data_IF_697392329854
#
_entry.id   IF_697392329854
#
_cell.length_a   1.000
_cell.length_b   1.000
_cell.length_c   1.000
_cell.angle_alpha   90.00
_cell.angle_beta   90.00
_cell.angle_gamma   90.00
#
_symmetry.space_group_name_H-M   'P 1'
#
loop_
_entity.id
_entity.type
_entity.pdbx_description
1 polymer ?
#
# COMPACT_ATOMS: atom_id res chain seq x y z
N UNK A 1 -1.45 -16.29 22.89
CA UNK A 1 -1.51 -14.66 22.49
C UNK A 1 -2.23 -13.94 20.95
N UNK A 2 -2.29 -14.96 20.38
CA UNK A 2 -2.78 -14.52 18.90
C UNK A 2 -4.76 -14.41 18.29
N UNK A 3 -5.31 -14.98 19.25
CA UNK A 3 -6.70 -15.10 19.21
C UNK A 3 -7.46 -13.69 18.85
N UNK A 4 -7.02 -12.86 19.39
CA UNK A 4 -7.53 -11.36 18.80
C UNK A 4 -7.07 -10.70 17.22
N UNK A 5 -6.43 -11.51 17.00
CA UNK A 5 -5.99 -11.40 15.45
C UNK A 5 -7.04 -12.52 14.28
N UNK A 6 -7.30 -13.56 14.63
CA UNK A 6 -8.26 -14.08 13.80
C UNK A 6 -9.36 -13.93 13.24
N UNK A 7 -10.02 -12.57 14.68
CA UNK A 7 -11.51 -12.23 13.69
C UNK A 7 -11.38 -11.36 12.57
N UNK A 8 -10.24 -10.98 12.16
CA UNK A 8 -9.67 -9.86 11.34
C UNK A 8 -9.77 -11.08 9.64
N UNK A 9 -9.63 -12.48 9.92
CA UNK A 9 -9.37 -12.86 8.85
C UNK A 9 -11.21 -13.56 8.35
N UNK A 10 -10.85 -13.93 6.70
CA UNK A 10 -12.06 -14.53 6.04
C UNK A 10 -12.56 -15.60 6.71
N UNK A 11 -13.52 -16.28 6.62
CA UNK A 11 -14.30 -17.31 7.60
C UNK A 11 -13.75 -18.28 6.53
N UNK A 12 -13.29 -19.39 7.64
CA UNK A 12 -13.02 -20.51 7.58
C UNK A 12 -11.30 -20.83 7.30
N UNK A 13 -10.76 -19.38 7.62
CA UNK A 13 -9.63 -19.48 7.20
C UNK A 13 -8.60 -19.25 8.52
N UNK A 14 -8.79 -19.35 9.60
CA UNK A 14 -8.31 -19.03 10.75
C UNK A 14 -7.96 -20.36 11.35
N UNK A 15 -8.22 -21.39 11.29
CA UNK A 15 -7.46 -22.83 11.70
C UNK A 15 -6.03 -22.68 11.42
N UNK A 16 -6.17 -22.24 9.65
CA UNK A 16 -5.23 -22.55 9.05
C UNK A 16 -3.68 -21.80 9.28
N UNK A 17 -4.19 -20.64 9.25
CA UNK A 17 -3.50 -19.51 10.31
C UNK A 17 -3.29 -19.31 11.53
N UNK A 18 -3.32 -20.06 12.29
CA UNK A 18 -3.34 -20.83 14.04
C UNK A 18 -2.82 -21.58 13.81
N UNK A 19 -2.58 -22.58 13.49
CA UNK A 19 -1.75 -23.55 13.02
C UNK A 19 -0.14 -22.87 12.59
N UNK A 20 0.06 -21.99 11.74
CA UNK A 20 1.07 -21.27 11.20
C UNK A 20 1.34 -20.61 11.87
N UNK A 21 0.60 -19.62 13.24
CA UNK A 21 0.60 -18.11 14.06
C UNK A 21 1.53 -19.55 15.29
N UNK A 22 1.50 -20.96 15.66
CA UNK A 22 1.35 -21.77 16.70
C UNK A 22 2.93 -22.88 16.27
N UNK A 23 3.15 -22.84 14.83
CA UNK A 23 4.46 -23.63 14.47
C UNK A 23 5.37 -22.89 14.32
N UNK A 24 5.36 -21.61 14.57
CA UNK A 24 6.55 -21.02 14.42
C UNK A 24 6.99 -19.69 15.52
N UNK A 25 8.52 -18.96 16.19
CA UNK A 25 8.25 -18.61 17.09
C UNK A 25 8.18 -17.30 16.71
N UNK A 26 7.11 -16.26 16.31
CA UNK A 26 6.40 -15.26 15.90
C UNK A 26 5.41 -14.24 17.07
N UNK A 27 5.21 -13.56 17.22
CA UNK A 27 4.92 -12.08 17.72
C UNK A 27 3.84 -11.81 16.86
N UNK A 28 2.88 -11.60 16.61
CA UNK A 28 2.10 -10.66 15.69
C UNK A 28 1.03 -9.34 16.24
N UNK A 29 0.96 -8.06 15.99
CA UNK A 29 0.53 -7.25 16.48
C UNK A 29 -0.22 -6.65 15.42
N UNK A 30 -1.26 -5.89 15.45
CA UNK A 30 -2.33 -4.91 14.98
C UNK A 30 -1.22 -3.61 15.38
N UNK A 31 -1.61 -2.71 14.12
CA UNK A 31 -0.97 -1.58 13.68
C UNK A 31 -1.77 -0.65 13.67
N UNK A 32 -1.46 0.92 13.82
CA UNK A 32 -2.45 2.04 13.63
C UNK A 32 -2.08 1.98 11.62
N UNK A 33 -3.04 2.56 10.54
CA UNK A 33 -3.04 2.04 9.53
C UNK A 33 -2.02 3.59 9.04
N UNK A 34 -0.77 2.54 8.12
CA UNK A 34 0.31 3.46 7.22
C UNK A 34 0.01 3.92 5.75
N UNK A 35 0.54 5.02 5.12
CA UNK A 35 -0.06 4.41 3.81
C UNK A 35 1.12 3.82 2.90
N UNK A 36 2.48 3.83 3.46
CA UNK A 36 3.85 3.17 2.79
C UNK A 36 4.00 2.04 3.18
N UNK A 37 3.47 1.11 3.72
CA UNK A 37 2.76 -0.36 4.04
C UNK A 37 1.84 -0.66 5.08
N UNK A 38 1.54 -1.98 4.54
CA UNK A 38 0.18 -2.61 5.24
C UNK A 38 0.60 -3.67 6.20
N UNK A 39 2.10 -4.45 6.12
CA UNK A 39 2.65 -4.90 7.11
C UNK A 39 3.96 -4.93 7.07
N UNK A 40 4.80 -5.31 8.51
CA UNK A 40 6.18 -5.28 8.83
C UNK A 40 6.65 -6.34 9.36
N UNK A 41 7.52 -6.93 8.82
CA UNK A 41 8.01 -7.93 9.18
C UNK A 41 9.50 -7.89 10.35
N UNK A 42 9.83 -8.22 11.08
CA UNK A 42 11.41 -8.47 12.08
C UNK A 42 11.68 -9.47 12.21
N UNK A 43 12.80 -9.69 11.70
CA UNK A 43 13.51 -11.08 12.55
C UNK A 43 14.19 -10.93 14.09
N UNK A 44 13.92 -12.39 14.96
CA UNK A 44 15.01 -12.03 16.16
C UNK A 44 16.37 -11.49 16.34
N UNK A 45 16.27 -10.64 17.12
CA UNK A 45 18.08 -9.84 16.70
C UNK A 45 17.69 -9.30 18.11
N UNK A 46 18.76 -8.23 18.80
CA UNK A 46 19.16 -7.58 19.99
C UNK A 46 17.90 -7.57 20.73
N UNK A 47 17.75 -8.02 22.03
CA UNK A 47 16.30 -8.37 22.91
C UNK A 47 15.03 -8.61 22.35
N UNK A 48 15.16 -9.29 21.83
CA UNK A 48 14.18 -10.04 20.82
C UNK A 48 14.32 -11.45 20.26
N UNK A 49 13.92 -12.86 21.21
CA UNK A 49 13.79 -14.09 20.69
C UNK A 49 13.23 -14.50 19.92
N UNK A 50 12.42 -13.84 18.89
CA UNK A 50 11.14 -14.24 18.53
C UNK A 50 10.66 -13.06 17.13
N UNK A 51 10.60 -13.56 16.02
CA UNK A 51 9.72 -12.94 15.11
C UNK A 51 8.69 -11.73 15.32
N UNK A 52 8.82 -10.49 14.94
CA UNK A 52 7.55 -9.78 15.02
C UNK A 52 7.06 -9.22 14.42
N UNK A 53 5.57 -9.27 13.88
CA UNK A 53 4.94 -9.07 12.46
C UNK A 53 4.09 -8.02 13.24
N UNK A 54 3.59 -7.18 12.43
CA UNK A 54 2.91 -6.00 12.12
C UNK A 54 2.15 -5.58 10.82
N UNK A 55 0.88 -5.22 11.30
CA UNK A 55 -0.50 -5.63 10.57
C UNK A 55 -1.47 -4.19 10.66
N UNK A 56 -1.28 -3.46 9.31
CA UNK A 56 -2.83 -2.16 9.47
C UNK A 56 -3.51 -3.00 10.09
N UNK A 57 -4.72 -2.09 10.72
CA UNK A 57 -5.89 -2.58 11.49
C UNK A 57 -7.16 -2.42 10.86
N UNK A 58 -6.96 -0.87 9.87
CA UNK A 58 -8.00 -0.88 8.73
C UNK A 58 -8.48 -1.89 7.43
N UNK A 59 -7.41 -2.91 7.19
CA UNK A 59 -7.92 -3.57 5.80
C UNK A 59 -9.02 -4.40 6.22
N UNK A 60 -9.31 -4.52 4.95
CA UNK A 60 -10.26 -5.93 4.50
C UNK A 60 -10.32 -7.06 5.14
N UNK A 61 -10.79 -8.26 5.47
CA UNK A 61 -10.20 -9.29 5.83
C UNK A 61 -9.39 -9.89 4.58
N UNK A 62 -9.52 -10.20 3.76
CA UNK A 62 -8.86 -10.67 2.30
C UNK A 62 -7.27 -9.81 1.97
N UNK A 63 -7.23 -8.82 2.68
CA UNK A 63 -6.27 -7.89 2.67
C UNK A 63 -5.94 -7.92 3.58
N UNK A 64 -6.08 -7.94 4.71
CA UNK A 64 -5.43 -8.81 6.00
C UNK A 64 -4.78 -10.08 5.97
N UNK A 65 -5.44 -11.07 5.47
CA UNK A 65 -5.20 -12.58 5.40
C UNK A 65 -4.02 -12.34 4.26
N UNK A 66 -4.29 -11.75 3.20
CA UNK A 66 -3.00 -12.28 2.32
C UNK A 66 -1.44 -11.10 2.75
N UNK A 67 -1.86 -10.14 3.53
CA UNK A 67 -0.45 -9.35 3.86
C UNK A 67 -0.03 -9.70 5.21
N UNK A 68 -0.62 -10.83 6.19
CA UNK A 68 -0.22 -11.51 7.23
C UNK A 68 0.23 -13.29 6.56
N UNK A 69 -0.25 -13.40 5.97
CA UNK A 69 0.82 -14.90 5.12
C UNK A 69 1.63 -13.69 4.27
N UNK A 70 2.02 -13.37 3.72
CA UNK A 70 3.09 -12.60 3.26
C UNK A 70 4.72 -12.50 4.55
N UNK A 71 3.80 -11.55 5.47
CA UNK A 71 4.74 -11.40 6.59
C UNK A 71 5.43 -12.70 6.92
N UNK A 72 4.48 -13.68 7.53
CA UNK A 72 4.34 -15.07 7.73
C UNK A 72 5.52 -15.76 7.05
N UNK A 73 5.13 -15.73 5.68
CA UNK A 73 6.44 -16.25 4.90
C UNK A 73 8.02 -15.82 4.99
N UNK A 74 8.05 -14.36 5.26
CA UNK A 74 9.39 -13.77 5.85
C UNK A 74 9.90 -14.54 6.91
N UNK A 75 9.34 -14.67 7.74
CA UNK A 75 9.11 -16.04 9.42
C UNK A 75 10.27 -17.02 8.80
N UNK A 76 8.76 -18.07 7.86
CA UNK A 76 8.89 -19.50 7.52
C UNK A 76 10.26 -19.29 6.96
N UNK A 77 10.68 -18.65 5.93
CA UNK A 77 11.57 -18.32 5.23
C UNK A 77 13.03 -18.35 6.05
N UNK A 78 13.21 -17.63 7.02
CA UNK A 78 13.74 -17.40 7.73
C UNK A 78 14.20 -18.16 9.03
N UNK A 79 13.30 -19.10 9.14
CA UNK A 79 13.32 -20.33 10.21
C UNK A 79 14.16 -21.35 9.65
N UNK A 80 13.44 -21.68 8.34
CA UNK A 80 13.88 -22.60 7.69
C UNK A 80 15.31 -22.84 7.60
N UNK A 81 16.03 -21.21 7.11
CA UNK A 81 17.38 -20.82 6.65
C UNK A 81 18.03 -19.96 7.42
N UNK A 82 17.98 -20.79 8.99
CA UNK A 82 18.27 -19.99 10.07
C UNK A 82 19.99 -19.90 9.77
N UNK A 83 20.77 -20.98 9.93
CA UNK A 83 21.94 -21.00 8.87
C UNK A 83 22.93 -20.06 8.29
N UNK A 84 21.96 -19.73 7.29
CA UNK A 84 22.20 -18.82 6.14
C UNK A 84 21.25 -17.65 5.94
N UNK A 85 20.65 -17.28 7.17
CA UNK A 85 19.30 -16.30 6.63
C UNK A 85 20.34 -14.80 7.21
N UNK A 86 21.03 -14.62 6.69
CA UNK A 86 21.75 -13.27 6.56
C UNK A 86 22.32 -12.44 4.69
N UNK A 87 21.87 -14.17 4.40
CA UNK A 87 21.66 -14.59 2.63
C UNK A 87 20.62 -14.60 2.27
N UNK A 88 19.71 -14.41 2.69
CA UNK A 88 18.66 -14.53 1.96
C UNK A 88 17.88 -12.87 1.33
N UNK A 89 17.57 -13.45 0.46
CA UNK A 89 16.78 -12.32 -0.32
C UNK A 89 15.72 -11.86 -0.22
N UNK A 90 15.54 -10.49 0.02
CA UNK A 90 13.55 -9.75 0.11
C UNK A 90 13.06 -10.65 -0.88
N UNK A 91 12.17 -11.72 -0.89
CA UNK A 91 11.45 -12.10 -1.78
C UNK A 91 12.14 -13.02 -3.03
N UNK A 92 13.15 -13.63 -2.47
CA UNK A 92 14.31 -14.65 -3.03
C UNK A 92 13.42 -16.00 -3.12
N UNK A 93 14.23 -17.06 -3.70
CA UNK A 93 13.67 -17.91 -3.71
C UNK A 93 13.12 -18.73 -2.60
N UNK A 94 13.48 -18.68 -1.39
CA UNK A 94 13.41 -19.11 0.01
C UNK A 94 12.13 -18.45 0.69
N UNK A 95 11.90 -17.15 0.39
CA UNK A 95 10.05 -16.98 0.40
C UNK A 95 9.93 -17.09 -0.33
N UNK A 96 9.93 -17.20 -1.68
CA UNK A 96 8.46 -17.67 -2.59
C UNK A 96 8.26 -19.15 -2.50
N UNK A 97 9.35 -20.01 -1.61
CA UNK A 97 8.70 -21.06 -1.56
C UNK A 97 7.94 -21.43 -0.45
N UNK A 98 8.51 -19.94 0.38
CA UNK A 98 7.84 -20.07 1.89
C UNK A 98 6.39 -19.92 1.73
N UNK A 99 6.52 -18.71 1.15
CA UNK A 99 5.00 -17.96 0.12
C UNK A 99 4.02 -18.94 -0.41
N UNK A 100 4.52 -19.67 -1.22
CA UNK A 100 3.70 -20.67 -1.70
C UNK A 100 2.74 -21.46 -0.93
N UNK A 101 3.93 -22.50 0.09
CA UNK A 101 3.45 -23.26 1.08
C UNK A 101 2.02 -22.56 1.99
N UNK A 102 2.53 -21.42 2.37
CA UNK A 102 1.84 -21.09 3.23
C UNK A 102 0.02 -20.63 2.59
N UNK A 103 0.38 -20.05 1.36
CA UNK A 103 -0.49 -19.72 0.89
C UNK A 103 -1.87 -21.04 0.05
N UNK A 104 -0.84 -21.71 -0.64
CA UNK A 104 -1.59 -22.90 -0.59
C UNK A 104 -3.10 -23.56 -0.28
N UNK A 105 -2.74 -23.80 1.37
CA UNK A 105 -4.39 -24.17 1.92
C UNK A 105 -5.39 -23.57 1.94
N UNK A 106 -4.74 -21.97 1.41
CA UNK A 106 -5.87 -21.46 1.64
C UNK A 106 -6.34 -21.17 0.37
N UNK A 107 -6.01 -21.13 -0.70
CA UNK A 107 -6.12 -21.40 -2.31
C UNK A 107 -6.81 -22.85 -2.63
N UNK A 108 -6.67 -24.11 -1.66
CA UNK A 108 -6.95 -25.18 -2.34
C UNK A 108 -8.24 -25.02 -1.75
N UNK A 109 -9.10 -24.48 -0.83
CA UNK A 109 -10.15 -24.81 0.39
C UNK A 109 -11.37 -24.04 -0.50
N UNK A 110 -11.45 -23.73 -1.83
CA UNK A 110 -12.23 -22.58 -2.33
C UNK A 110 -13.28 -22.25 -1.13
N UNK A 111 -12.60 -21.41 0.08
CA UNK A 111 -13.13 -20.78 0.86
C UNK A 111 -13.67 -18.80 0.36
N UNK A 112 -12.30 -18.61 -0.21
CA UNK A 112 -12.46 -17.15 -0.45
C UNK A 112 -13.71 -17.04 -2.19
N UNK A 113 -13.85 -15.56 -2.38
CA UNK A 113 -14.56 -15.23 -3.43
C UNK A 113 -13.60 -15.55 -4.64
N UNK A 114 -14.33 -15.81 -5.48
CA UNK A 114 -13.90 -16.53 -6.67
C UNK A 114 -12.87 -15.30 -7.60
N UNK A 115 -12.77 -14.27 -7.51
CA UNK A 115 -11.95 -13.46 -7.95
C UNK A 115 -10.38 -13.14 -7.10
N UNK A 116 -10.80 -13.44 -5.76
CA UNK A 116 -10.23 -13.38 -4.82
C UNK A 116 -9.01 -14.57 -5.05
N UNK A 117 -9.71 -15.92 -4.93
CA UNK A 117 -8.68 -16.90 -4.85
C UNK A 117 -8.13 -17.09 -6.36
N UNK A 118 -8.84 -16.74 -7.11
CA UNK A 118 -7.89 -16.30 -8.86
C UNK A 118 -6.60 -15.61 -8.77
N UNK A 119 -7.03 -14.60 -7.71
CA UNK A 119 -6.09 -13.90 -7.51
C UNK A 119 -4.65 -14.35 -6.99
N UNK A 120 -5.22 -14.92 -5.97
CA UNK A 120 -4.06 -15.36 -5.02
C UNK A 120 -2.95 -16.72 -5.88
N UNK A 121 -4.07 -17.67 -6.31
CA UNK A 121 -3.80 -18.66 -7.19
C UNK A 121 -2.64 -18.14 -8.18
N UNK A 122 -2.91 -17.11 -9.23
CA UNK A 122 -2.03 -16.59 -9.84
C UNK A 122 -0.86 -16.13 -9.18
N UNK A 123 -0.97 -15.18 -8.00
CA UNK A 123 0.48 -14.18 -7.73
C UNK A 123 1.28 -16.04 -6.81
N UNK A 124 0.65 -16.61 -6.32
CA UNK A 124 1.41 -18.03 -5.60
C UNK A 124 2.23 -18.56 -6.96
N UNK A 125 1.42 -18.83 -8.12
CA UNK A 125 2.37 -18.95 -9.29
C UNK A 125 3.63 -18.59 -9.65
N UNK A 126 3.26 -17.05 -9.52
CA UNK A 126 4.40 -15.57 -9.85
C UNK A 126 4.66 -15.01 -9.10
N UNK A 127 5.27 -15.40 -7.59
CA UNK A 127 5.19 -14.76 -6.53
C UNK A 127 6.80 -13.21 -6.50
N UNK A 128 6.66 -13.85 -7.67
CA UNK A 128 7.39 -11.98 -8.21
C UNK A 128 6.67 -10.78 -8.15
N UNK A 129 5.84 -11.34 -8.38
CA UNK A 129 4.84 -9.66 -8.55
C UNK A 129 4.65 -9.64 -6.78
N UNK A 130 4.27 -10.88 -5.91
CA UNK A 130 3.78 -10.64 -4.93
C UNK A 130 3.73 -9.90 -3.61
N UNK A 131 5.00 -9.31 -3.87
CA UNK A 131 5.70 -7.94 -3.39
C UNK A 131 4.87 -6.51 -3.75
N UNK A 132 3.78 -6.29 -3.37
CA UNK A 132 2.75 -5.04 -2.88
C UNK A 132 2.63 -4.86 -4.37
N UNK A 133 2.84 -5.24 -5.64
CA UNK A 133 3.08 -4.87 -6.76
C UNK A 133 2.19 -5.67 -7.66
N UNK A 134 1.82 -6.46 -7.55
CA UNK A 134 0.59 -7.40 -7.80
C UNK A 134 -0.12 -6.48 -7.90
N UNK A 135 -0.44 -5.89 -9.42
CA UNK A 135 -1.61 -5.11 -9.78
C UNK A 135 -2.94 -5.60 -9.66
N UNK A 136 -3.04 -7.10 -10.04
CA UNK A 136 -4.04 -7.55 -10.22
C UNK A 136 -4.60 -8.48 -8.73
N UNK A 137 -3.65 -8.92 -7.66
CA UNK A 137 -3.96 -8.78 -6.18
C UNK A 137 -4.80 -7.57 -5.44
N UNK A 138 -4.17 -6.81 -6.33
CA UNK A 138 -4.15 -5.17 -5.29
C UNK A 138 -6.13 -4.93 -5.76
N UNK A 139 -6.18 -4.92 -6.86
CA UNK A 139 -7.01 -4.85 -7.42
C UNK A 139 -8.54 -5.75 -6.85
N UNK A 140 -8.76 -6.89 -6.68
CA UNK A 140 -9.19 -8.17 -6.12
C UNK A 140 -9.38 -7.87 -4.65
N UNK A 141 -8.35 -7.57 -4.06
CA UNK A 141 -8.27 -7.35 -2.84
C UNK A 141 -9.35 -5.93 -2.30
N UNK A 142 -9.38 -4.53 -3.46
CA UNK A 142 -9.53 -3.60 -3.12
C UNK A 142 -11.09 -3.51 -3.72
N UNK A 143 -11.51 -4.34 -4.05
CA UNK A 143 -13.22 -4.91 -4.20
C UNK A 143 -13.59 -4.87 -2.83
N UNK A 144 -13.08 -5.62 -2.03
CA UNK A 144 -14.09 -6.04 -0.61
C UNK A 144 -13.67 -4.60 0.46
N UNK A 145 -12.81 -3.66 -0.33
CA UNK A 145 -12.74 -1.96 0.88
C UNK A 145 -14.11 -1.56 0.94
N UNK A 146 -14.02 -0.75 2.45
CA UNK A 146 -15.43 -0.28 2.88
C UNK A 146 -15.07 0.26 1.72
N UNK A 147 -16.75 0.90 1.14
CA UNK A 147 -16.83 1.61 -0.12
C UNK A 147 -16.78 3.31 1.09
N UNK A 148 -15.88 4.27 0.56
CA UNK A 148 -15.79 5.59 0.89
C UNK A 148 -16.37 6.40 -0.10
N UNK A 149 -17.17 6.66 -0.17
CA UNK A 149 -18.34 7.66 -0.78
C UNK A 149 -17.43 9.28 -1.21
N UNK A 150 -17.34 9.17 -2.32
CA UNK A 150 -16.16 10.75 -2.34
C UNK A 150 -15.05 10.29 -3.05
N UNK A 151 -14.24 8.91 -2.81
CA UNK A 151 -13.02 8.49 -3.12
C UNK A 151 -13.03 8.08 -4.52
N UNK A 152 -12.06 7.97 -5.47
CA UNK A 152 -12.16 6.92 -6.77
C UNK A 152 -10.46 7.02 -7.12
N UNK A 153 -9.68 6.08 -7.73
CA UNK A 153 -9.18 5.88 -7.44
C UNK A 153 -8.00 6.45 -8.50
N UNK A 154 -7.04 7.10 -8.17
CA UNK A 154 -5.91 7.89 -9.13
C UNK A 154 -6.24 7.82 -10.66
N UNK A 155 -6.08 6.33 -10.90
CA UNK A 155 -6.20 6.07 -12.43
C UNK A 155 -6.90 6.19 -13.04
N UNK A 156 -8.18 6.20 -12.41
CA UNK A 156 -9.46 6.51 -13.00
C UNK A 156 -9.92 8.17 -13.37
N UNK A 157 -9.37 9.07 -13.14
CA UNK A 157 -9.30 10.33 -13.18
C UNK A 157 -9.47 10.93 -14.63
N UNK A 158 -10.40 11.93 -14.89
CA UNK A 158 -10.05 12.58 -16.37
C UNK A 158 -8.71 13.18 -16.51
N UNK A 159 -7.80 13.42 -17.77
CA UNK A 159 -6.89 14.43 -17.82
C UNK A 159 -7.78 16.01 -17.67
N UNK A 160 -6.67 16.87 -16.13
CA UNK A 160 -7.34 17.75 -16.32
C UNK A 160 -8.13 17.89 -14.63
N UNK A 161 -8.41 17.16 -14.22
CA UNK A 161 -9.08 16.98 -13.48
C UNK A 161 -8.22 17.00 -11.86
N UNK A 162 -9.09 18.33 -10.93
CA UNK A 162 -8.68 18.34 -10.15
C UNK A 162 -9.27 17.57 -8.83
N UNK A 163 -7.88 16.84 -7.80
CA UNK A 163 -8.26 16.11 -6.88
C UNK A 163 -7.42 16.31 -5.69
N UNK A 164 -7.76 15.90 -4.15
CA UNK A 164 -7.18 16.13 -2.94
C UNK A 164 -6.58 14.43 -2.79
N UNK A 165 -5.69 15.13 -1.93
CA UNK A 165 -4.82 13.15 -1.01
C UNK A 165 -5.29 13.32 -0.01
N UNK A 166 -5.13 12.02 1.11
CA UNK A 166 -5.20 12.38 2.59
C UNK A 166 -4.98 13.27 2.99
N UNK A 167 -3.67 13.94 2.79
CA UNK A 167 -3.15 14.83 3.91
C UNK A 167 -2.79 16.50 3.48
N UNK A 168 -4.23 16.42 2.75
CA UNK A 168 -5.03 17.66 1.96
C UNK A 168 -4.19 18.33 0.97
N UNK A 169 -3.20 18.14 0.22
CA UNK A 169 -2.94 18.09 -0.85
C UNK A 169 -3.33 18.14 -2.06
N UNK A 170 -3.58 19.35 -3.00
CA UNK A 170 -4.11 19.46 -4.07
C UNK A 170 -3.21 19.07 -5.11
N UNK A 171 -3.75 18.68 -6.35
CA UNK A 171 -3.28 18.03 -8.03
C UNK A 171 -4.18 18.17 -8.78
N UNK A 172 -3.54 18.79 -10.16
CA UNK A 172 -4.25 18.46 -11.26
C UNK A 172 -3.57 17.10 -11.70
N UNK A 173 -4.79 16.20 -12.37
CA UNK A 173 -4.63 14.86 -12.89
C UNK A 173 -3.79 15.13 -14.67
N UNK A 174 -2.43 14.92 -14.32
CA UNK A 174 -2.03 14.66 -15.63
C UNK A 174 -2.29 12.74 -16.48
N UNK A 175 -1.41 12.55 -17.50
CA UNK A 175 -1.73 11.04 -18.03
C UNK A 175 -1.25 10.11 -16.42
N UNK A 176 -1.80 8.95 -17.12
CA UNK A 176 -1.77 7.70 -16.63
C UNK A 176 -0.20 7.14 -17.55
N UNK A 177 0.89 6.98 -16.28
CA UNK A 177 1.92 6.34 -16.48
C UNK A 177 1.62 4.53 -16.79
N UNK A 178 2.70 3.78 -16.33
CA UNK A 178 2.67 2.42 -15.79
C UNK A 178 1.88 2.05 -14.17
N UNK A 179 2.47 2.30 -13.10
CA UNK A 179 1.27 1.98 -12.28
C UNK A 179 1.11 3.50 -11.39
N UNK A 180 0.94 4.57 -12.07
CA UNK A 180 1.33 5.69 -11.64
C UNK A 180 0.79 6.74 -12.32
N UNK A 181 0.09 7.93 -11.73
CA UNK A 181 -0.09 9.24 -12.53
C UNK A 181 0.40 10.19 -12.38
N UNK A 182 0.99 10.83 -13.53
CA UNK A 182 1.91 12.61 -13.84
C UNK A 182 0.70 12.98 -13.12
N UNK A 183 1.08 14.55 -12.16
CA UNK A 183 0.10 15.21 -11.46
C UNK A 183 1.24 16.33 -11.46
N UNK A 184 0.52 17.90 -11.40
CA UNK A 184 0.69 19.42 -10.52
C UNK A 184 0.36 19.66 -9.36
N UNK A 185 1.11 19.78 -8.41
CA UNK A 185 0.30 20.31 -7.16
C UNK A 185 0.33 21.78 -7.42
N UNK A 186 -1.43 21.88 -6.82
CA UNK A 186 -1.97 23.24 -7.05
C UNK A 186 -1.21 24.55 -6.60
N UNK A 187 -0.11 23.72 -5.33
CA UNK A 187 0.55 25.78 -4.80
C UNK A 187 1.69 25.91 -4.96
N UNK A 188 2.56 24.99 -5.74
CA UNK A 188 4.06 25.12 -6.46
C UNK A 188 4.35 24.95 -7.67
N UNK A 189 3.18 24.30 -8.31
CA UNK A 189 2.71 23.90 -9.77
C UNK A 189 3.97 22.99 -10.27
N UNK A 190 5.04 21.98 -9.02
CA UNK A 190 5.81 21.17 -9.23
C UNK A 190 5.26 19.89 -9.63
N UNK A 191 5.57 18.56 -10.51
CA UNK A 191 5.58 17.89 -10.71
C UNK A 191 5.96 16.82 -9.89
N UNK A 192 4.62 15.77 -9.63
CA UNK A 192 4.51 14.68 -9.02
C UNK A 192 3.83 14.05 -9.29
N UNK A 193 4.45 12.33 -9.07
CA UNK A 193 3.41 10.69 -9.53
C UNK A 193 2.78 10.56 -8.58
N UNK A 194 1.24 10.27 -8.34
CA UNK A 194 0.52 9.32 -7.56
C UNK A 194 0.27 8.25 -7.87
N UNK A 195 -0.04 7.15 -6.99
CA UNK A 195 -0.18 6.04 -7.39
C UNK A 195 -1.33 5.81 -7.69
N UNK A 196 -1.47 4.69 -8.95
CA UNK A 196 -2.52 4.70 -9.94
C UNK A 196 -3.62 4.15 -9.25
N UNK A 197 -3.58 3.37 -7.89
CA UNK A 197 -4.40 2.55 -7.39
C UNK A 197 -4.98 3.29 -6.12
N UNK A 198 -4.53 4.64 -5.71
CA UNK A 198 -4.17 5.35 -4.91
C UNK A 198 -5.99 6.13 -4.70
N UNK A 199 -6.75 5.69 -3.72
CA UNK A 199 -7.73 6.51 -3.27
C UNK A 199 -7.72 8.22 -3.48
N UNK A 200 -8.21 8.98 -3.77
CA UNK A 200 -8.33 10.49 -3.91
C UNK A 200 -9.83 11.14 -4.50
N UNK A 201 -9.68 11.92 -3.58
CA UNK A 201 -11.33 12.96 -3.09
C UNK A 201 -11.02 14.05 -4.87
N UNK A 202 -12.12 13.36 -5.75
CA UNK A 202 -11.82 14.45 -6.91
C UNK A 202 -12.82 15.85 -6.16
N UNK A 203 -12.07 17.37 -7.19
CA UNK A 203 -12.66 18.22 -6.75
C UNK A 203 -13.77 18.70 -7.45
N UNK A 204 -14.54 19.54 -6.89
CA UNK A 204 -15.79 20.05 -7.16
C UNK A 204 -15.80 21.20 -7.87
N UNK A 205 -16.42 21.71 -8.60
CA UNK A 205 -16.69 23.59 -9.96
C UNK A 205 -16.33 24.62 -8.59
N UNK A 206 -16.96 24.33 -7.57
CA UNK A 206 -16.77 25.94 -6.06
C UNK A 206 -14.82 25.71 -5.95
N UNK A 207 -15.04 24.21 -5.20
CA UNK A 207 -13.29 24.36 -4.79
C UNK A 207 -12.51 24.19 -5.91
N UNK A 208 -12.25 24.24 -7.30
CA UNK A 208 -11.81 24.50 -8.10
C UNK A 208 -11.45 26.23 -8.71
N UNK A 209 -12.74 26.75 -8.39
CA UNK A 209 -12.83 27.92 -8.38
C UNK A 209 -12.04 29.03 -6.91
N UNK A 210 -12.25 28.35 -5.88
CA UNK A 210 -11.45 28.55 -4.70
C UNK A 210 -9.66 28.82 -5.11
N UNK A 211 -9.45 27.64 -5.67
CA UNK A 211 -8.14 27.38 -5.81
C UNK A 211 -7.58 28.61 -6.79
N UNK A 212 -8.73 29.21 -7.96
CA UNK A 212 -7.65 29.93 -8.78
C UNK A 212 -7.78 31.28 -8.04
N UNK A 213 -8.32 31.54 -6.68
CA UNK A 213 -8.68 32.61 -6.15
C UNK A 213 -7.35 32.88 -5.80
N UNK A 214 -6.72 31.97 -4.52
CA UNK A 214 -5.66 31.77 -3.61
C UNK A 214 -4.67 32.16 -5.07
N UNK A 215 -4.53 31.77 -6.11
CA UNK A 215 -3.26 31.78 -6.87
C UNK A 215 -3.39 33.14 -7.41
N UNK A 216 -4.40 34.07 -7.80
CA UNK A 216 -4.14 35.18 -8.35
C UNK A 216 -3.61 36.19 -7.23
N UNK A 217 -3.88 35.77 -5.67
CA UNK A 217 -3.62 36.56 -4.64
C UNK A 217 -1.95 36.55 -4.23
N UNK A 218 -1.63 35.43 -4.83
CA UNK A 218 0.05 35.05 -4.57
C UNK A 218 1.14 35.80 -5.51
N UNK A 219 0.74 35.87 -6.80
CA UNK A 219 0.93 36.79 -7.59
C UNK A 219 0.60 38.40 -7.92
N UNK A 220 0.30 38.98 -6.49
CA UNK A 220 0.03 40.41 -6.73
C UNK A 220 1.98 41.16 -7.67
N UNK A 221 1.60 42.39 -7.57
CA UNK A 221 2.60 42.74 -8.99
C UNK A 221 3.86 42.88 -8.22
N UNK A 222 4.75 42.64 -8.42
CA UNK A 222 6.24 42.98 -8.18
C UNK A 222 6.27 44.55 -8.65
N UNK A 223 6.29 45.02 -7.50
CA UNK A 223 6.28 46.55 -7.65
C UNK A 223 7.92 47.07 -7.62
N UNK A 224 8.37 47.66 -9.34
CA UNK A 224 9.45 48.37 -9.80
C UNK A 224 9.85 49.45 -8.76
N UNK A 225 10.92 49.38 -8.09
CA UNK A 225 11.40 50.61 -8.20
C UNK A 225 12.50 50.67 -9.57
N UNK A 226 12.49 51.53 -10.28
CA UNK A 226 13.35 52.54 -10.00
C UNK A 226 14.40 52.72 -10.97
N UNK A 227 14.79 53.35 -11.80
CA UNK A 227 15.98 53.60 -12.31
C UNK A 227 16.82 54.98 -11.71
N UNK A 228 18.02 54.43 -11.12
CA UNK A 228 18.57 55.96 -11.15
C UNK A 228 20.15 55.00 -11.25
N UNK A 229 20.75 55.62 -12.31
CA UNK A 229 21.89 56.00 -12.96
C UNK A 229 23.06 56.03 -11.70
N UNK A 230 24.25 55.41 -11.85
CA UNK A 230 25.34 56.42 -11.30
C UNK A 230 27.10 55.33 -10.79
N UNK A 231 27.15 55.40 -11.72
CA UNK A 231 28.84 55.88 -11.46
C UNK A 231 29.88 54.48 -10.86
N UNK A 232 30.71 53.90 -11.92
CA UNK A 232 32.37 53.73 -11.09
C UNK A 232 32.51 53.14 -9.86
N UNK A 233 33.27 51.99 -9.23
CA UNK A 233 35.22 51.76 -9.63
C UNK A 233 34.98 50.27 -9.55
#
# INVERSE_FOLDING_TARGET
MHAAILQYLPPGTEPHVADLLGGLPLHVRLARPRRTKLGDHRPPGRGWSVHRITINDDLNPYAFMTTLLHEIAHAAAWERNRPLRRRIMPHGAEWKGAFAEVLAPVVRRGLLPADVEAALARTMLRPAAATCSDRGLALALARYDRLDPGKIRAEELAVGTWFRVDDGTVFQAGPVLRTRRRCIEARTGAEYVVHGLAKVEPLDGAEVRALGRCRRAVSGPAGRPGSRSGRSA
#
